data_IF_257173944732
#
_entry.id   IF_257173944732
#
_cell.length_a   1.000
_cell.length_b   1.000
_cell.length_c   1.000
_cell.angle_alpha   90.00
_cell.angle_beta   90.00
_cell.angle_gamma   90.00
#
_symmetry.space_group_name_H-M   'P 1'
#
loop_
_entity.id
_entity.type
_entity.pdbx_description
1 polymer ?
#
# COMPACT_ATOMS: atom_id res chain seq x y z
N UNK A 1 -11.35 13.73 8.28
CA UNK A 1 -11.65 13.70 6.86
C UNK A 1 -11.41 14.71 6.51
N UNK A 2 -10.82 15.10 5.93
CA UNK A 2 -10.40 16.81 4.36
C UNK A 2 -11.50 16.84 3.68
N UNK A 3 -12.22 17.72 3.21
CA UNK A 3 -13.41 17.55 2.50
C UNK A 3 -13.16 16.71 1.43
N UNK A 4 -13.87 15.67 0.88
CA UNK A 4 -14.17 14.64 -0.49
C UNK A 4 -13.78 15.54 -1.36
N UNK A 5 -13.10 15.14 -2.39
CA UNK A 5 -12.27 15.85 -3.49
C UNK A 5 -13.34 16.31 -4.70
N UNK A 6 -14.35 15.05 -4.23
CA UNK A 6 -15.99 15.13 -5.28
C UNK A 6 -16.81 14.57 -4.52
N UNK A 7 -18.23 15.19 -4.46
CA UNK A 7 -19.57 14.90 -3.74
C UNK A 7 -19.57 13.34 -4.94
N UNK A 8 -19.71 13.17 -5.84
CA UNK A 8 -20.29 11.93 -6.62
C UNK A 8 -19.16 11.00 -6.65
N UNK A 9 -17.80 11.36 -6.54
CA UNK A 9 -17.09 10.08 -6.38
C UNK A 9 -16.38 9.87 -5.02
N UNK A 10 -16.51 8.59 -4.23
CA UNK A 10 -15.56 8.97 -2.90
C UNK A 10 -13.95 8.61 -3.14
N UNK A 11 -13.64 7.84 -4.24
CA UNK A 11 -12.45 7.63 -4.50
C UNK A 11 -11.94 7.40 -6.19
N UNK A 12 -10.83 8.27 -6.47
CA UNK A 12 -10.63 8.63 -7.72
C UNK A 12 -9.02 8.03 -8.06
N UNK A 13 -8.49 7.52 -7.23
CA UNK A 13 -7.27 6.71 -7.54
C UNK A 13 -7.52 5.00 -7.28
N UNK A 14 -6.07 4.61 -8.08
CA UNK A 14 -6.25 3.37 -8.64
C UNK A 14 -6.21 2.31 -6.96
N UNK A 15 -5.74 2.87 -5.89
CA UNK A 15 -5.64 2.41 -4.60
C UNK A 15 -7.33 2.41 -3.74
N UNK A 16 -7.61 3.89 -4.08
CA UNK A 16 -8.95 3.58 -3.51
C UNK A 16 -9.77 3.55 -3.56
N UNK A 17 -10.23 3.64 -5.16
CA UNK A 17 -11.35 2.73 -6.01
C UNK A 17 -11.17 1.03 -5.75
N UNK A 18 -10.15 0.93 -5.84
CA UNK A 18 -9.98 -1.03 -5.57
C UNK A 18 -10.30 -1.37 -4.78
N UNK A 19 -10.03 -0.53 -3.81
CA UNK A 19 -10.29 -0.84 -1.78
C UNK A 19 -12.01 -0.40 -2.26
N UNK A 20 -12.54 0.41 -2.49
CA UNK A 20 -13.75 0.55 -2.25
C UNK A 20 -14.62 -0.92 -3.49
N UNK A 21 -14.22 -1.14 -4.68
CA UNK A 21 -14.79 -2.11 -5.17
C UNK A 21 -14.64 -3.48 -4.68
N UNK A 22 -13.52 -3.83 -4.13
CA UNK A 22 -13.62 -4.70 -3.22
C UNK A 22 -14.14 -5.02 -1.86
N UNK A 23 -15.01 -3.97 -1.78
CA UNK A 23 -15.94 -4.04 -0.22
C UNK A 23 -17.12 -3.92 -0.62
N UNK A 24 -17.59 -3.37 -2.08
CA UNK A 24 -18.46 -4.07 -2.63
C UNK A 24 -18.90 -5.34 -3.35
N UNK A 25 -18.05 -5.98 -3.46
CA UNK A 25 -18.12 -7.50 -3.91
C UNK A 25 -18.39 -8.02 -2.96
N UNK A 26 -18.38 -8.48 -1.51
CA UNK A 26 -18.61 -8.58 -0.32
C UNK A 26 -20.51 -8.41 -0.07
N UNK A 27 -20.99 -9.40 -0.53
CA UNK A 27 -22.65 -9.95 -0.62
C UNK A 27 -23.14 -9.51 0.81
N UNK A 28 -22.48 -9.77 1.55
CA UNK A 28 -22.99 -9.53 3.69
C UNK A 28 -23.17 -7.83 3.82
N UNK A 29 -22.80 -7.14 2.72
CA UNK A 29 -22.28 -5.72 3.06
C UNK A 29 -23.46 -4.73 2.29
N UNK A 30 -24.07 -5.21 0.69
CA UNK A 30 -24.72 -4.99 0.12
C UNK A 30 -26.07 -3.34 0.86
N UNK A 31 -27.04 -4.39 1.98
CA UNK A 31 -27.95 -3.43 2.41
C UNK A 31 -26.99 -2.28 2.94
N UNK A 32 -26.20 -1.85 3.94
CA UNK A 32 -25.54 -1.00 4.73
C UNK A 32 -24.78 0.01 3.46
N UNK A 33 -23.85 -0.97 2.56
CA UNK A 33 -22.85 0.49 2.16
C UNK A 33 -23.72 1.23 1.31
N UNK A 34 -24.40 1.83 0.38
CA UNK A 34 -25.19 3.05 0.31
C UNK A 34 -25.66 3.77 1.18
N UNK A 35 -25.91 3.61 2.29
CA UNK A 35 -25.57 4.29 3.36
C UNK A 35 -24.40 4.53 4.17
N UNK A 36 -23.75 4.39 3.84
CA UNK A 36 -22.18 4.47 4.27
C UNK A 36 -21.44 4.98 3.53
N UNK A 37 -21.87 5.07 2.00
CA UNK A 37 -21.52 5.89 0.95
C UNK A 37 -22.12 7.46 1.65
N UNK A 38 -23.14 7.85 1.74
CA UNK A 38 -24.11 8.69 2.12
C UNK A 38 -23.28 9.68 3.07
N UNK A 39 -22.92 8.63 4.22
CA UNK A 39 -22.46 9.33 5.63
C UNK A 39 -20.89 9.98 5.18
N UNK A 40 -20.42 9.29 4.80
CA UNK A 40 -19.05 9.93 3.79
C UNK A 40 -19.13 10.96 3.33
N UNK A 41 -20.44 11.13 2.09
CA UNK A 41 -20.35 12.85 1.39
C UNK A 41 -21.05 13.77 1.83
N UNK A 42 -21.60 13.13 3.13
CA UNK A 42 -21.92 14.04 3.98
C UNK A 42 -21.00 14.61 4.74
N UNK A 43 -19.89 14.46 5.09
CA UNK A 43 -18.90 14.59 6.00
C UNK A 43 -19.21 14.13 6.95
N UNK A 44 -19.84 12.91 7.82
CA UNK A 44 -20.34 12.59 8.65
C UNK A 44 -19.28 11.62 9.65
N UNK A 45 -17.63 11.38 9.25
CA UNK A 45 -16.82 11.31 9.81
C UNK A 45 -16.03 12.54 10.46
N UNK A 46 -15.96 12.27 11.62
CA UNK A 46 -15.34 13.73 12.21
C UNK A 46 -13.83 13.30 12.12
N UNK A 47 -13.25 11.58 12.68
CA UNK A 47 -11.93 11.40 13.02
C UNK A 47 -12.08 10.39 12.68
N UNK A 48 -10.66 9.77 11.82
CA UNK A 48 -10.30 8.18 11.02
C UNK A 48 -9.08 8.67 11.30
N UNK A 49 -8.42 7.66 12.16
CA UNK A 49 -6.98 6.83 12.67
C UNK A 49 -7.00 5.80 11.78
N UNK A 50 -5.98 5.44 11.01
CA UNK A 50 -5.03 4.21 10.32
C UNK A 50 -3.83 3.96 10.84
N UNK A 51 -4.29 2.95 12.17
CA UNK A 51 -2.88 2.28 12.47
C UNK A 51 -2.55 0.81 11.88
N UNK A 52 -1.26 -0.21 12.13
CA UNK A 52 -1.17 -1.52 11.71
C UNK A 52 -2.11 -1.75 12.77
N UNK A 53 -3.43 -2.80 11.28
CA UNK A 53 -3.96 -4.30 11.90
C UNK A 53 -5.36 -3.41 12.49
N UNK A 54 -5.17 -1.90 12.98
CA UNK A 54 -6.42 -1.44 12.89
C UNK A 54 -6.92 0.10 12.75
N UNK A 55 -8.05 0.40 12.37
CA UNK A 55 -8.83 1.53 11.91
C UNK A 55 -10.21 2.06 13.47
N UNK A 56 -9.53 3.21 13.69
CA UNK A 56 -10.22 4.13 14.74
C UNK A 56 -11.17 5.09 14.21
N UNK A 57 -12.40 5.59 14.53
CA UNK A 57 -13.09 6.51 13.74
C UNK A 57 -14.29 6.79 14.83
N UNK A 58 -14.48 8.27 14.78
CA UNK A 58 -15.93 8.94 15.33
C UNK A 58 -16.25 9.79 14.52
N UNK A 59 -17.91 8.71 14.63
CA UNK A 59 -19.21 9.43 13.21
C UNK A 59 -20.45 9.76 13.63
N UNK A 60 -20.74 10.74 13.33
CA UNK A 60 -21.99 11.53 13.74
C UNK A 60 -23.00 11.28 12.79
N UNK A 61 -24.16 10.95 13.87
CA UNK A 61 -25.19 10.24 13.48
C UNK A 61 -26.53 10.92 13.72
N UNK A 62 -27.39 10.12 14.46
CA UNK A 62 -28.35 10.72 15.35
C UNK A 62 -27.78 11.25 16.91
N UNK A 63 -26.14 10.58 17.23
CA UNK A 63 -25.20 10.61 18.24
C UNK A 63 -23.89 10.83 17.60
N UNK A 64 -23.31 10.94 18.63
CA UNK A 64 -21.61 10.74 18.20
C UNK A 64 -21.38 9.22 18.64
N UNK A 65 -20.52 8.26 17.46
CA UNK A 65 -20.42 7.38 17.66
C UNK A 65 -19.09 7.10 17.63
N UNK A 66 -18.42 6.44 18.77
CA UNK A 66 -17.20 5.47 18.46
C UNK A 66 -17.29 4.13 17.58
N UNK A 67 -15.78 3.93 16.63
CA UNK A 67 -15.93 2.68 16.36
C UNK A 67 -14.66 2.04 16.43
N UNK A 68 -14.22 1.30 16.24
CA UNK A 68 -12.88 0.40 15.87
C UNK A 68 -13.12 -0.97 15.00
N UNK A 69 -12.00 -0.84 13.60
CA UNK A 69 -12.36 -1.89 13.01
C UNK A 69 -10.89 -2.21 13.15
N UNK A 70 -10.92 -3.99 13.24
CA UNK A 70 -9.56 -4.90 13.36
C UNK A 70 -9.41 -5.16 12.10
N UNK A 71 -8.15 -5.10 11.53
CA UNK A 71 -8.01 -5.99 9.85
C UNK A 71 -6.58 -6.86 10.23
N UNK A 72 -6.51 -8.29 10.19
CA UNK A 72 -5.43 -9.10 10.54
C UNK A 72 -4.24 -8.90 9.67
N UNK A 73 -3.40 -8.67 9.73
CA UNK A 73 -1.94 -8.44 8.80
C UNK A 73 -2.12 -9.49 7.99
N UNK A 74 -1.29 -9.27 7.03
CA UNK A 74 -1.18 -9.82 5.68
C UNK A 74 -0.06 -11.13 6.10
N UNK A 75 -0.30 -12.22 5.59
CA UNK A 75 0.23 -13.22 6.37
C UNK A 75 2.02 -13.63 5.60
N UNK A 76 2.72 -13.68 6.26
CA UNK A 76 4.12 -13.56 6.09
C UNK A 76 4.43 -14.96 4.39
N UNK A 77 3.68 -16.25 3.96
CA UNK A 77 3.29 -16.66 3.13
C UNK A 77 2.83 -15.82 1.79
N UNK A 78 1.28 -15.41 2.16
CA UNK A 78 0.73 -14.13 1.11
C UNK A 78 1.80 -13.01 0.55
N UNK A 79 2.58 -12.70 1.82
CA UNK A 79 3.57 -11.17 1.28
C UNK A 79 4.73 -11.63 0.73
N UNK A 80 5.20 -13.01 0.83
CA UNK A 80 6.17 -13.06 0.07
C UNK A 80 5.51 -13.65 -1.29
N UNK A 81 4.46 -14.24 -1.62
CA UNK A 81 3.95 -14.72 -2.90
C UNK A 81 3.82 -13.19 -3.32
N UNK A 82 3.06 -12.37 -3.03
CA UNK A 82 3.26 -11.01 -3.94
C UNK A 82 4.32 -10.75 -4.17
N UNK A 83 5.53 -10.26 -3.16
CA UNK A 83 6.66 -9.94 -3.85
C UNK A 83 7.56 -10.34 -4.67
N UNK A 84 7.32 -12.18 -4.88
CA UNK A 84 7.19 -13.14 -5.67
C UNK A 84 6.82 -12.77 -7.35
N UNK A 85 5.78 -12.46 -7.28
CA UNK A 85 5.05 -11.72 -8.17
C UNK A 85 5.02 -10.37 -8.85
N UNK A 86 5.15 -9.85 -8.14
CA UNK A 86 5.96 -8.17 -8.30
C UNK A 86 7.58 -8.17 -8.60
N UNK A 87 8.07 -9.13 -8.48
CA UNK A 87 9.65 -9.17 -8.40
C UNK A 87 10.14 -8.53 -9.69
N UNK A 88 10.84 -7.33 -10.18
CA UNK A 88 11.36 -6.60 -11.15
C UNK A 88 10.36 -6.20 -12.19
N UNK A 89 9.29 -5.93 -11.77
CA UNK A 89 8.21 -5.49 -12.76
C UNK A 89 7.55 -4.18 -12.08
N UNK A 90 7.96 -3.21 -10.70
CA UNK A 90 7.68 -2.59 -10.21
C UNK A 90 9.24 -1.44 -10.40
N UNK A 91 9.21 -0.08 -11.23
CA UNK A 91 9.90 0.19 -11.39
C UNK A 91 10.82 1.40 -10.17
N UNK A 92 10.11 1.77 -9.23
CA UNK A 92 9.75 2.65 -8.13
C UNK A 92 8.69 2.76 -7.07
N UNK A 93 9.08 3.43 -5.86
CA UNK A 93 8.35 3.42 -5.02
C UNK A 93 6.85 4.37 -5.45
N UNK A 94 7.83 5.65 -6.01
CA UNK A 94 6.79 6.32 -6.49
C UNK A 94 5.20 6.31 -7.35
N UNK A 95 5.89 5.17 -8.39
CA UNK A 95 4.86 4.61 -9.48
C UNK A 95 4.32 3.51 -8.64
N UNK A 96 4.55 2.68 -7.64
CA UNK A 96 3.40 1.85 -6.80
C UNK A 96 2.46 2.86 -6.08
N UNK A 97 3.01 3.81 -5.23
CA UNK A 97 2.24 4.48 -4.50
C UNK A 97 1.04 5.43 -5.72
N UNK A 98 1.62 5.72 -6.93
CA UNK A 98 0.45 6.50 -7.83
C UNK A 98 -0.05 5.82 -8.48
N UNK A 99 -0.20 4.09 -8.18
CA UNK A 99 -0.75 3.41 -8.71
C UNK A 99 -1.08 3.04 -10.43
N UNK A 100 0.66 3.52 -10.71
CA UNK A 100 1.01 3.33 -12.44
C UNK A 100 1.43 2.11 -12.49
N UNK A 101 0.50 0.91 -12.00
CA UNK A 101 1.76 -0.27 -12.17
C UNK A 101 0.68 -1.10 -13.47
N UNK A 102 1.39 -2.09 -14.20
CA UNK A 102 1.16 -2.70 -14.95
C UNK A 102 -0.44 -3.38 -14.86
N UNK A 103 -1.29 -3.71 -15.88
CA UNK A 103 -1.94 -4.44 -15.73
C UNK A 103 -1.99 -6.14 -15.22
N UNK A 104 -1.08 -6.77 -15.00
CA UNK A 104 -0.40 -7.68 -14.66
C UNK A 104 -0.11 -7.09 -12.79
N UNK A 105 0.67 -6.43 -12.50
CA UNK A 105 0.63 -6.11 -11.22
C UNK A 105 -0.64 -5.99 -10.81
N UNK A 106 -1.75 -4.47 -10.76
CA UNK A 106 -2.90 -4.47 -10.42
C UNK A 106 -3.41 -5.70 -10.31
N UNK A 107 -3.66 -7.03 -11.11
CA UNK A 107 -4.31 -7.60 -11.18
C UNK A 107 -3.61 -8.69 -9.29
N UNK A 108 -2.37 -8.87 -9.79
CA UNK A 108 -1.79 -9.18 -8.18
C UNK A 108 -2.13 -8.55 -7.14
N UNK A 109 -2.23 -7.46 -6.94
CA UNK A 109 -1.99 -6.87 -5.68
C UNK A 109 -3.41 -6.71 -5.20
N UNK A 110 -4.19 -6.66 -6.58
CA UNK A 110 -5.85 -6.40 -6.06
C UNK A 110 -7.11 -7.98 -6.35
N UNK A 111 -5.60 -9.07 -6.26
CA UNK A 111 -6.55 -10.27 -6.18
C UNK A 111 -7.28 -10.33 -4.88
N UNK A 112 -8.49 -11.55 -4.93
CA UNK A 112 -9.82 -11.09 -4.02
C UNK A 112 -8.99 -11.94 -2.91
N UNK A 113 -8.41 -13.27 -3.01
CA UNK A 113 -7.85 -14.18 -2.00
C UNK A 113 -6.20 -14.22 -1.65
N UNK A 114 -5.53 -13.68 -2.74
CA UNK A 114 -3.81 -13.37 -2.49
C UNK A 114 -3.72 -12.09 -2.53
N UNK A 115 -4.63 -10.99 -2.92
CA UNK A 115 -3.85 -9.70 -3.07
C UNK A 115 -3.95 -9.05 -1.44
N UNK A 116 -3.04 -7.97 -1.18
CA UNK A 116 -3.31 -6.86 -0.66
C UNK A 116 -4.52 -6.77 0.68
N UNK A 117 -5.83 -6.97 -0.34
CA UNK A 117 -6.88 -6.55 0.78
C UNK A 117 -7.62 -7.97 1.25
N UNK A 118 -8.01 -7.25 2.58
CA UNK A 118 -8.25 -8.45 3.38
C UNK A 118 -9.54 -8.50 3.37
N UNK A 119 -9.87 -9.99 3.58
CA UNK A 119 -11.07 -10.93 3.33
C UNK A 119 -12.34 -10.48 4.39
N UNK A 120 -13.69 -10.61 4.24
CA UNK A 120 -14.47 -10.60 5.21
C UNK A 120 -14.29 -10.68 6.26
N UNK A 121 -13.58 -12.59 6.81
CA UNK A 121 -13.02 -12.94 7.92
C UNK A 121 -12.05 -12.42 8.96
N UNK A 122 -11.18 -11.54 8.10
CA UNK A 122 -10.27 -10.59 8.25
C UNK A 122 -10.34 -9.42 9.05
N UNK A 123 -11.73 -9.04 8.70
CA UNK A 123 -12.27 -7.80 9.38
C UNK A 123 -13.12 -7.89 10.51
N UNK A 124 -12.87 -7.17 11.51
CA UNK A 124 -13.66 -7.29 12.81
C UNK A 124 -14.26 -6.02 13.22
N UNK A 125 -15.52 -6.03 13.47
CA UNK A 125 -16.34 -4.47 13.45
C UNK A 125 -16.70 -4.50 15.32
N UNK A 126 -16.15 -3.12 15.72
CA UNK A 126 -16.92 -2.81 17.28
C UNK A 126 -17.95 -1.47 16.89
N UNK A 127 -18.76 -1.21 16.70
CA UNK A 127 -19.34 -0.31 17.42
C UNK A 127 -20.28 0.27 18.35
N UNK A 128 -20.12 1.15 18.88
CA UNK A 128 -21.19 1.36 20.38
C UNK A 128 -22.71 2.17 19.76
N UNK A 129 -22.66 1.66 18.37
CA UNK A 129 -24.00 2.49 18.09
C UNK A 129 -25.45 1.19 17.98
N UNK A 130 -26.47 1.20 18.51
CA UNK A 130 -27.50 0.45 18.89
C UNK A 130 -28.17 -0.61 17.52
N UNK A 131 -27.07 -0.34 16.39
CA UNK A 131 -27.56 -1.25 15.54
C UNK A 131 -26.71 -2.61 15.35
N UNK A 132 -27.54 -3.89 15.50
CA UNK A 132 -27.14 -5.29 16.18
C UNK A 132 -26.57 -6.07 14.72
N UNK A 133 -26.42 -5.48 13.51
CA UNK A 133 -25.87 -6.16 12.47
C UNK A 133 -24.11 -5.95 12.85
N UNK A 134 -23.69 -6.93 11.83
CA UNK A 134 -22.05 -7.54 11.87
C UNK A 134 -21.41 -5.91 11.38
N UNK A 135 -21.86 -5.45 10.27
CA UNK A 135 -21.59 -4.28 9.70
C UNK A 135 -22.33 -3.49 9.43
N UNK A 136 -22.71 -2.42 10.56
CA UNK A 136 -23.60 -1.20 10.77
C UNK A 136 -23.62 0.07 9.52
N UNK A 137 -24.05 0.74 9.03
CA UNK A 137 -23.79 1.41 8.37
C UNK A 137 -22.78 3.04 8.68
N UNK A 138 -22.12 2.57 10.04
CA UNK A 138 -21.28 4.00 10.65
C UNK A 138 -20.13 2.92 10.06
N UNK A 139 -19.71 1.83 10.55
CA UNK A 139 -18.66 1.05 9.89
C UNK A 139 -18.34 0.74 8.15
N UNK A 140 -19.47 1.09 7.97
CA UNK A 140 -19.81 1.10 6.18
C UNK A 140 -18.80 2.58 5.78
N UNK A 141 -19.65 3.86 6.22
CA UNK A 141 -19.07 4.91 6.32
C UNK A 141 -17.39 4.85 6.28
N UNK A 142 -17.05 4.42 7.98
CA UNK A 142 -15.39 4.28 7.66
C UNK A 142 -14.72 3.47 6.86
N UNK A 143 -15.25 2.57 6.10
CA UNK A 143 -14.71 1.93 5.62
C UNK A 143 -14.37 2.25 4.14
N UNK A 144 -15.31 3.31 3.43
CA UNK A 144 -15.33 4.04 2.39
C UNK A 144 -14.25 4.94 2.96
N UNK A 145 -14.41 5.82 4.24
CA UNK A 145 -13.62 6.93 4.44
C UNK A 145 -12.04 6.17 5.00
N UNK A 146 -12.14 4.95 4.71
CA UNK A 146 -10.32 4.72 4.23
C UNK A 146 -9.92 4.86 3.02
N UNK A 147 -11.03 4.58 1.82
CA UNK A 147 -10.58 4.20 0.30
C UNK A 147 -10.89 5.72 -0.52
N UNK A 148 -11.12 6.65 0.58
CA UNK A 148 -10.69 8.05 0.46
C UNK A 148 -9.68 8.61 0.79
N UNK A 149 -9.26 8.12 1.81
CA UNK A 149 -7.71 8.03 2.33
C UNK A 149 -6.71 7.70 1.35
N UNK A 150 -7.04 6.58 0.88
CA UNK A 150 -5.89 6.07 0.45
C UNK A 150 -5.27 7.05 -1.39
N UNK A 151 -6.46 7.70 -1.38
CA UNK A 151 -6.07 8.61 -2.74
C UNK A 151 -5.27 9.44 -2.62
N UNK A 152 -4.98 9.57 -1.59
CA UNK A 152 -3.86 10.64 -0.80
C UNK A 152 -2.53 9.98 -0.37
N UNK A 153 -3.20 9.24 0.44
CA UNK A 153 -1.96 8.17 1.37
C UNK A 153 -1.98 6.81 1.07
N UNK A 154 -2.05 5.92 -0.58
CA UNK A 154 -2.05 4.82 -0.61
C UNK A 154 -1.14 3.66 0.31
N UNK A 155 0.14 4.82 1.09
CA UNK A 155 0.78 4.08 2.01
C UNK A 155 0.15 3.31 2.93
N UNK A 156 -1.18 4.29 3.77
CA UNK A 156 -1.55 3.00 4.70
C UNK A 156 -2.38 2.24 4.67
N UNK A 157 -2.75 1.78 3.17
CA UNK A 157 -2.96 0.12 3.01
C UNK A 157 -1.49 -0.58 3.47
N UNK A 158 -0.46 -0.92 3.15
CA UNK A 158 0.56 -1.52 3.32
C UNK A 158 0.69 -1.28 5.08
N UNK A 159 0.76 -0.19 5.58
CA UNK A 159 0.13 0.25 7.04
C UNK A 159 -0.61 -1.11 8.00
N UNK A 160 -1.53 -0.40 7.24
CA UNK A 160 -3.03 -1.35 7.75
C UNK A 160 -2.71 -3.05 7.63
N UNK A 161 -2.48 -3.57 6.65
CA UNK A 161 -1.77 -4.81 6.73
C UNK A 161 -0.28 -5.41 7.32
N UNK A 162 0.34 -4.21 7.49
CA UNK A 162 1.29 -4.82 8.40
C UNK A 162 2.41 -5.57 7.83
N UNK A 163 2.82 -4.62 6.49
CA UNK A 163 3.70 -5.06 5.83
C UNK A 163 4.35 -3.70 4.90
N UNK A 164 5.96 -3.74 4.82
CA UNK A 164 6.87 -2.79 4.36
C UNK A 164 6.33 -2.68 2.73
N UNK A 165 6.05 -1.68 1.88
CA UNK A 165 5.69 -1.78 0.33
C UNK A 165 7.70 -1.35 -0.13
N UNK A 166 8.23 -0.60 0.28
CA UNK A 166 9.56 -0.65 -0.03
C UNK A 166 10.15 -2.05 -0.06
N UNK A 167 9.92 -3.45 0.59
CA UNK A 167 10.47 -4.32 -0.31
C UNK A 167 9.96 -5.03 -1.39
N UNK A 168 8.65 -4.32 -1.70
CA UNK A 168 8.71 -4.78 -3.33
C UNK A 168 9.69 -4.45 -4.48
N UNK A 169 10.06 -3.31 -4.25
CA UNK A 169 11.11 -2.90 -4.98
C UNK A 169 12.86 -3.05 -4.50
N UNK A 170 13.29 -3.65 -3.06
CA UNK A 170 14.77 -4.29 -3.07
C UNK A 170 14.55 -5.18 -3.47
N UNK A 171 13.92 -6.14 -3.82
CA UNK A 171 14.47 -7.70 -4.49
C UNK A 171 15.02 -7.44 -5.58
N UNK A 172 15.27 -6.31 -6.55
CA UNK A 172 16.30 -5.98 -7.53
C UNK A 172 17.47 -5.51 -7.46
N UNK A 173 17.69 -4.65 -6.00
CA UNK A 173 19.06 -4.72 -6.19
C UNK A 173 19.44 -5.50 -6.39
N UNK A 174 19.79 -6.42 -4.92
CA UNK A 174 20.55 -8.00 -4.78
C UNK A 174 20.45 -8.61 -6.01
N UNK A 175 19.72 -9.12 -7.04
CA UNK A 175 20.60 -9.75 -8.14
C UNK A 175 21.16 -8.80 -9.16
N UNK A 176 20.89 -7.37 -9.35
CA UNK A 176 21.86 -6.59 -9.95
C UNK A 176 22.66 -6.09 -9.66
N UNK A 177 23.01 -6.68 -7.87
CA UNK A 177 24.76 -6.67 -7.13
C UNK A 177 25.68 -7.90 -7.99
N UNK A 178 24.65 -9.13 -7.58
CA UNK A 178 25.13 -9.99 -8.35
C UNK A 178 25.64 -10.16 -9.34
N UNK A 179 25.33 -10.03 -10.41
CA UNK A 179 25.09 -10.05 -11.92
C UNK A 179 26.37 -9.46 -12.09
N UNK A 180 26.44 -8.26 -11.19
CA UNK A 180 27.90 -7.44 -12.04
C UNK A 180 28.95 -7.70 -11.47
N UNK A 181 28.97 -8.65 -10.61
CA UNK A 181 30.31 -9.31 -9.45
C UNK A 181 30.84 -10.23 -10.51
N UNK A 182 30.11 -10.94 -11.01
CA UNK A 182 30.52 -12.30 -12.11
C UNK A 182 31.11 -11.54 -13.65
N UNK A 183 30.97 -10.29 -13.87
CA UNK A 183 32.28 -10.03 -14.73
C UNK A 183 33.49 -9.29 -14.21
N UNK A 184 34.26 -11.06 -14.15
CA UNK A 184 35.74 -10.75 -13.83
C UNK A 184 36.13 -9.44 -14.69
N UNK A 185 36.52 -8.39 -13.97
CA UNK A 185 37.53 -6.92 -14.23
C UNK A 185 38.52 -8.16 -14.51
N UNK A 186 39.11 -8.18 -15.56
CA UNK A 186 40.44 -8.53 -15.47
C UNK A 186 41.22 -7.20 -15.11
N UNK A 187 41.80 -6.94 -14.27
CA UNK A 187 42.86 -6.30 -14.00
C UNK A 187 43.70 -6.09 -15.13
N UNK A 188 43.70 -4.98 -15.68
CA UNK A 188 44.76 -4.26 -16.93
C UNK A 188 45.60 -3.64 -15.37
N UNK A 189 46.70 -4.34 -15.35
CA UNK A 189 47.86 -3.88 -14.65
C UNK A 189 48.09 -2.68 -15.23
N UNK A 190 47.95 -1.53 -14.89
CA UNK A 190 48.91 -0.33 -16.11
C UNK A 190 50.40 -0.57 -15.72
N UNK A 191 51.04 -0.71 -16.58
CA UNK A 191 52.51 -0.86 -16.38
C UNK A 191 53.15 0.95 -16.23
N UNK A 192 54.46 0.64 -14.87
CA UNK A 192 54.76 2.00 -14.68
C UNK A 192 54.41 2.88 -15.32
N UNK A 193 55.17 2.71 -16.56
CA UNK A 193 55.23 3.97 -17.75
C UNK A 193 54.04 4.60 -18.12
N UNK A 194 53.05 4.01 -18.18
CA UNK A 194 51.59 4.81 -18.39
C UNK A 194 50.91 5.41 -17.05
N UNK A 195 51.84 4.57 -15.73
CA UNK A 195 51.29 5.84 -14.75
C UNK A 195 51.86 7.22 -14.96
N UNK A 196 53.33 7.26 -14.85
CA UNK A 196 54.10 8.57 -15.23
C UNK A 196 53.45 9.13 -16.49
N UNK A 197 53.01 8.83 -17.38
CA UNK A 197 52.27 9.88 -18.42
C UNK A 197 50.62 10.37 -18.31
N UNK A 198 50.27 9.45 -17.38
CA UNK A 198 48.51 9.99 -16.81
C UNK A 198 48.99 10.83 -15.81
N UNK A 199 50.07 10.86 -14.54
CA UNK A 199 50.13 11.39 -14.01
C UNK A 199 51.17 12.49 -13.38
N UNK A 200 52.34 12.52 -14.55
CA UNK A 200 53.22 13.50 -14.97
C UNK A 200 54.32 13.34 -13.57
N UNK A 201 54.62 12.28 -12.82
CA UNK A 201 54.94 12.21 -12.28
C UNK A 201 56.63 11.36 -12.17
N UNK A 202 57.70 11.65 -12.55
CA UNK A 202 59.01 11.19 -12.45
C UNK A 202 59.63 10.58 -11.48
N UNK A 203 59.43 9.21 -10.84
CA UNK A 203 60.28 8.51 -10.50
C UNK A 203 61.62 8.28 -10.89
N UNK A 204 62.34 9.48 -10.24
CA UNK A 204 64.06 9.58 -10.12
C UNK A 204 64.11 8.96 -9.17
N UNK A 205 65.01 7.83 -9.05
CA UNK A 205 65.61 6.79 -7.47
C UNK A 205 66.47 7.68 -6.83
N UNK A 206 66.26 8.26 -5.70
CA UNK A 206 67.33 8.59 -4.87
C UNK A 206 68.43 7.24 -4.26
N UNK A 207 69.83 7.57 -4.75
CA UNK A 207 70.82 6.88 -4.27
C UNK A 207 71.23 7.10 -2.70
#
# INVERSE_FOLDING_TARGET
LGELKSRTKIASSFWGRSWCRHLESFSDYDSRLPRGRSYVRNGAILHLSIEPGRIEAMVHGSELYELSIEIEPLSPEQWTAVKQACQGKIASLIELLQGKLSDEIMRVVTHPHSGLFPQPEQIHFNCNCPDWADMCKHMAAVLYGVGARLDDCPELLFKLRGVDQSELIHLDCARSGIARSSRRSRRRSLSDDAVSDVFGISTEDEK
#
